data_IF_173356874993
#
_entry.id   IF_173356874993
#
_cell.length_a   1.000
_cell.length_b   1.000
_cell.length_c   1.000
_cell.angle_alpha   90.00
_cell.angle_beta   90.00
_cell.angle_gamma   90.00
#
_symmetry.space_group_name_H-M   'P 1'
#
loop_
_entity.id
_entity.type
_entity.pdbx_description
1 polymer ?
#
# COMPACT_ATOMS: atom_id res chain seq x y z
N UNK A 1 -30.26 13.62 -29.81
CA UNK A 1 -30.36 13.29 -28.98
C UNK A 1 -29.69 12.08 -28.18
N UNK A 2 -29.93 10.72 -28.87
CA UNK A 2 -29.22 9.40 -29.12
C UNK A 2 -27.57 10.07 -29.36
N UNK A 3 -27.24 10.50 -30.17
CA UNK A 3 -25.56 10.84 -30.34
C UNK A 3 -25.01 11.29 -29.15
N UNK A 4 -25.61 12.64 -28.18
CA UNK A 4 -25.25 13.59 -27.47
C UNK A 4 -24.93 12.22 -25.70
N UNK A 5 -26.42 11.10 -25.68
CA UNK A 5 -26.25 10.07 -24.94
C UNK A 5 -24.65 9.01 -25.25
N UNK A 6 -24.77 8.95 -26.68
CA UNK A 6 -23.31 7.80 -26.98
C UNK A 6 -21.79 8.41 -26.56
N UNK A 7 -21.67 9.67 -26.79
CA UNK A 7 -20.90 10.86 -26.30
C UNK A 7 -20.55 10.95 -25.32
N UNK A 8 -21.71 11.15 -23.70
CA UNK A 8 -21.37 11.11 -22.46
C UNK A 8 -21.20 9.64 -22.52
N UNK A 9 -21.43 8.91 -22.44
CA UNK A 9 -21.10 7.52 -21.86
C UNK A 9 -19.50 7.22 -22.23
N UNK A 10 -19.62 7.90 -23.48
CA UNK A 10 -17.84 7.52 -23.91
C UNK A 10 -16.69 8.62 -22.92
N UNK A 11 -17.65 9.42 -22.77
CA UNK A 11 -16.39 10.58 -22.33
C UNK A 11 -16.45 9.54 -20.84
N UNK A 12 -17.22 9.14 -19.82
CA UNK A 12 -17.14 8.16 -18.38
C UNK A 12 -16.63 7.46 -18.60
N UNK A 13 -16.77 6.91 -19.81
CA UNK A 13 -15.99 5.40 -19.80
C UNK A 13 -14.31 5.83 -19.63
N UNK A 14 -14.03 6.90 -19.80
CA UNK A 14 -12.59 7.39 -20.87
C UNK A 14 -12.43 7.62 -19.05
N UNK A 15 -12.77 8.96 -18.56
CA UNK A 15 -12.77 8.74 -17.08
C UNK A 15 -12.32 7.84 -16.64
N UNK A 16 -13.40 6.63 -16.04
CA UNK A 16 -12.83 5.66 -15.02
C UNK A 16 -11.82 4.74 -15.92
N UNK A 17 -11.27 4.54 -17.18
CA UNK A 17 -10.28 4.34 -17.24
C UNK A 17 -8.71 5.08 -16.86
N UNK A 18 -9.00 6.43 -16.82
CA UNK A 18 -7.75 7.26 -16.26
C UNK A 18 -7.65 6.81 -15.00
N UNK A 19 -8.40 7.17 -13.63
CA UNK A 19 -8.51 7.34 -12.58
C UNK A 19 -8.14 5.62 -12.35
N UNK A 20 -8.75 4.52 -12.71
CA UNK A 20 -8.01 2.85 -12.64
C UNK A 20 -6.37 2.74 -12.93
N UNK A 21 -6.00 3.11 -13.94
CA UNK A 21 -4.49 3.51 -14.67
C UNK A 21 -3.71 3.95 -13.18
N UNK A 22 -4.24 5.33 -12.58
CA UNK A 22 -3.18 6.18 -11.66
C UNK A 22 -3.26 5.13 -10.52
N UNK A 23 -4.51 4.47 -10.30
CA UNK A 23 -4.82 4.19 -8.63
C UNK A 23 -3.85 3.03 -8.78
N UNK A 24 -3.89 2.23 -10.01
CA UNK A 24 -2.71 0.82 -10.08
C UNK A 24 -1.43 0.96 -9.99
N UNK A 25 -0.88 2.85 -11.02
CA UNK A 25 0.28 2.80 -10.81
C UNK A 25 1.13 3.45 -9.40
N UNK A 26 0.00 3.74 -8.73
CA UNK A 26 0.36 4.24 -7.30
C UNK A 26 0.50 2.91 -6.33
N UNK A 27 -0.46 2.36 -6.28
CA UNK A 27 0.10 0.90 -5.83
C UNK A 27 0.78 0.14 -6.14
N UNK A 28 1.44 0.22 -7.30
CA UNK A 28 2.78 -0.43 -7.56
C UNK A 28 4.04 0.36 -7.24
N UNK A 29 4.17 1.47 -7.07
CA UNK A 29 5.32 2.34 -6.89
C UNK A 29 5.05 2.56 -5.28
N UNK A 30 4.08 2.41 -4.44
CA UNK A 30 4.16 2.25 -2.58
C UNK A 30 4.65 0.94 -2.21
N UNK A 31 4.39 -0.14 -2.97
CA UNK A 31 4.50 -1.42 -2.90
C UNK A 31 6.51 -1.84 -3.23
N UNK A 32 6.75 -1.30 -4.27
CA UNK A 32 8.17 -1.31 -4.88
C UNK A 32 9.07 -0.41 -3.39
N UNK A 33 8.74 0.73 -3.14
CA UNK A 33 9.02 1.73 -2.52
C UNK A 33 9.70 0.86 -1.15
N UNK A 34 8.53 0.70 -0.32
CA UNK A 34 8.18 -0.06 1.05
C UNK A 34 9.05 -1.25 0.88
N UNK A 35 8.93 -2.19 -0.38
CA UNK A 35 10.24 -3.52 -0.64
C UNK A 35 11.50 -3.19 -0.52
N UNK A 36 11.88 -1.51 -1.12
CA UNK A 36 13.64 -1.71 -1.53
C UNK A 36 14.09 -0.84 -0.12
N UNK A 37 13.28 -0.60 0.87
CA UNK A 37 13.57 0.21 2.12
C UNK A 37 13.61 -1.03 3.36
N UNK A 38 13.21 -2.78 2.89
CA UNK A 38 13.80 -3.36 3.55
C UNK A 38 15.24 -4.07 3.32
N UNK A 39 15.72 -4.62 4.77
CA UNK A 39 16.97 -5.24 4.65
C UNK A 39 16.60 -6.44 4.06
N UNK A 40 17.76 -7.21 3.67
CA UNK A 40 18.05 -8.37 2.73
C UNK A 40 17.41 -9.95 4.01
N UNK A 41 17.12 -9.92 4.87
CA UNK A 41 16.78 -10.77 6.09
C UNK A 41 15.02 -10.86 5.68
N UNK A 42 14.78 -9.34 5.97
CA UNK A 42 13.24 -9.38 6.00
C UNK A 42 12.46 -9.73 4.13
N UNK A 43 13.43 -8.99 3.39
CA UNK A 43 13.11 -9.80 2.27
C UNK A 43 13.38 -11.15 1.84
N UNK A 44 14.22 -12.30 2.54
CA UNK A 44 14.33 -13.49 2.38
C UNK A 44 13.17 -14.39 3.10
N UNK A 45 12.87 -13.34 3.92
CA UNK A 45 11.38 -13.77 4.92
C UNK A 45 10.07 -14.04 4.67
N UNK A 46 9.78 -12.93 3.68
CA UNK A 46 8.90 -12.84 2.69
C UNK A 46 8.56 -14.10 1.78
N UNK A 47 7.12 -14.21 1.53
CA UNK A 47 6.76 -14.98 0.53
C UNK A 47 6.85 -14.26 -0.87
N UNK A 48 7.35 -14.47 -1.79
CA UNK A 48 7.46 -13.48 -3.27
C UNK A 48 8.45 -12.05 -2.95
N UNK A 49 8.03 -11.38 -3.49
CA UNK A 49 8.63 -9.89 -3.83
C UNK A 49 7.57 -8.94 -3.71
N UNK A 50 7.88 -7.87 -4.11
CA UNK A 50 7.23 -6.54 -4.12
C UNK A 50 6.14 -6.74 -4.71
N UNK A 51 5.56 -7.00 -5.68
CA UNK A 51 3.96 -7.66 -6.15
C UNK A 51 3.17 -8.15 -5.26
N UNK A 52 3.59 -9.42 -4.69
CA UNK A 52 2.68 -9.57 -3.68
C UNK A 52 2.13 -9.04 -2.30
N UNK A 53 3.02 -7.47 -2.53
CA UNK A 53 2.26 -6.64 -1.49
C UNK A 53 0.50 -6.27 -1.83
N UNK A 54 0.21 -6.13 -0.27
CA UNK A 54 -1.30 -5.47 -0.33
C UNK A 54 -1.30 -3.68 0.41
N UNK A 55 -1.62 -2.92 -0.31
CA UNK A 55 -2.06 -1.98 -0.30
C UNK A 55 -3.24 -1.27 -0.03
N UNK A 56 -3.37 -0.43 1.94
CA UNK A 56 -4.28 -0.04 2.20
C UNK A 56 -3.97 1.24 3.28
N UNK A 57 -4.96 2.00 2.82
CA UNK A 57 -4.66 3.64 3.62
C UNK A 57 -5.83 3.69 5.18
N UNK A 58 -5.35 4.04 5.70
CA UNK A 58 -5.32 4.09 7.08
C UNK A 58 -5.02 5.58 7.65
N UNK A 59 -5.25 5.67 8.83
CA UNK A 59 -5.03 6.97 9.85
C UNK A 59 -4.13 6.31 10.58
N UNK A 60 -3.15 6.93 11.30
CA UNK A 60 -2.00 5.61 12.09
C UNK A 60 -2.44 6.43 13.34
N UNK A 61 -2.43 5.80 14.07
CA UNK A 61 -2.71 5.35 15.72
C UNK A 61 -1.54 5.03 16.36
N UNK A 62 -1.33 5.70 17.63
CA UNK A 62 0.25 5.18 18.13
C UNK A 62 0.06 3.59 18.50
N UNK A 63 -1.26 3.42 19.12
CA UNK A 63 -1.32 1.64 19.18
C UNK A 63 -1.32 0.51 18.22
N UNK A 64 -0.59 0.84 16.39
CA UNK A 64 -0.84 0.40 15.96
C UNK A 64 0.46 -0.51 15.62
N UNK A 65 1.50 -0.20 15.82
CA UNK A 65 2.96 -0.77 15.69
C UNK A 65 4.09 0.07 16.62
N UNK A 66 5.18 -0.31 15.96
CA UNK A 66 6.23 0.41 16.12
C UNK A 66 6.10 1.46 15.21
N UNK A 67 6.35 2.98 15.76
CA UNK A 67 6.31 4.11 14.67
C UNK A 67 7.81 5.06 14.92
N UNK A 68 8.57 4.94 14.20
CA UNK A 68 10.20 5.43 14.04
C UNK A 68 9.51 7.30 13.65
N UNK A 69 8.15 7.80 13.34
CA UNK A 69 8.30 8.85 12.97
C UNK A 69 6.76 9.31 13.66
N UNK A 70 6.70 10.00 14.74
CA UNK A 70 5.44 10.68 15.34
C UNK A 70 4.90 11.29 14.99
N UNK A 71 5.28 12.04 13.83
CA UNK A 71 4.94 13.47 13.08
C UNK A 71 3.96 12.81 12.30
N UNK A 72 3.46 11.80 12.26
CA UNK A 72 2.68 11.08 11.28
C UNK A 72 1.46 10.55 11.94
N UNK A 73 1.50 10.50 13.28
CA UNK A 73 0.28 10.30 14.23
C UNK A 73 -1.00 11.14 14.01
N UNK A 74 -2.11 10.72 13.56
CA UNK A 74 -2.93 11.42 13.04
C UNK A 74 -2.98 11.16 11.44
N UNK A 75 -1.82 10.94 10.61
CA UNK A 75 -1.96 11.37 9.63
C UNK A 75 -2.59 10.21 8.30
N UNK A 76 -3.15 10.30 7.44
CA UNK A 76 -3.42 9.34 6.33
C UNK A 76 -1.92 8.91 6.37
N UNK A 77 -2.02 7.37 6.08
CA UNK A 77 -0.63 6.74 5.62
C UNK A 77 -1.19 5.45 4.51
N UNK A 78 0.45 4.76 3.82
CA UNK A 78 -0.32 3.64 3.46
C UNK A 78 0.34 2.36 4.64
N UNK A 79 -0.54 1.75 4.44
CA UNK A 79 -0.17 0.57 4.93
C UNK A 79 0.42 -0.76 4.08
N UNK A 80 1.56 -1.36 3.98
CA UNK A 80 2.03 -2.00 2.94
C UNK A 80 2.23 -3.66 3.70
N UNK A 81 1.54 -4.89 3.63
CA UNK A 81 1.12 -5.81 3.95
C UNK A 81 1.86 -6.94 3.33
N UNK A 82 2.57 -7.89 3.59
CA UNK A 82 3.44 -8.82 2.89
C UNK A 82 3.03 -10.32 3.59
N UNK A 83 2.80 -10.75 3.10
CA UNK A 83 2.75 -12.53 3.48
C UNK A 83 4.36 -13.21 4.22
N UNK A 84 4.64 -13.20 5.17
CA UNK A 84 5.68 -14.03 5.01
C UNK A 84 6.14 -15.89 4.92
N UNK A 85 6.95 -16.67 4.99
CA UNK A 85 6.99 -18.02 4.64
C UNK A 85 6.80 -18.88 6.27
N UNK A 86 6.30 -17.80 7.50
CA UNK A 86 5.86 -18.62 8.35
C UNK A 86 4.69 -19.86 8.55
N UNK A 87 4.38 -20.84 8.75
CA UNK A 87 3.63 -21.45 8.80
C UNK A 87 2.49 -21.00 9.73
N UNK A 88 2.06 -20.37 11.04
CA UNK A 88 1.52 -19.70 11.76
C UNK A 88 0.75 -18.54 11.23
N UNK A 89 -0.58 -18.91 11.82
CA UNK A 89 -1.22 -17.89 10.98
C UNK A 89 -1.44 -16.17 11.68
N UNK A 90 -0.67 -15.98 12.45
CA UNK A 90 -0.96 -15.14 13.56
C UNK A 90 0.92 -14.56 13.58
N UNK A 91 1.56 -14.80 12.40
CA UNK A 91 2.94 -14.40 12.01
C UNK A 91 3.15 -14.73 10.70
N UNK A 92 2.40 -14.59 9.86
CA UNK A 92 2.48 -15.08 8.60
C UNK A 92 2.35 -13.57 8.00
N UNK A 93 2.10 -12.51 8.63
CA UNK A 93 2.28 -11.24 7.66
C UNK A 93 2.97 -9.97 8.54
N UNK A 94 4.00 -9.13 7.36
CA UNK A 94 4.43 -7.93 8.02
C UNK A 94 3.68 -7.20 7.37
N UNK A 95 3.19 -6.13 8.07
CA UNK A 95 3.05 -4.59 7.91
C UNK A 95 4.20 -4.14 8.18
N UNK A 96 3.63 -3.12 6.59
CA UNK A 96 4.66 -1.57 6.94
C UNK A 96 3.84 -0.51 6.74
N UNK A 97 4.19 0.81 7.38
CA UNK A 97 3.97 2.22 7.10
C UNK A 97 4.69 2.73 6.66
N UNK A 98 4.09 3.61 5.79
CA UNK A 98 4.61 4.70 4.56
C UNK A 98 3.84 5.85 4.36
N UNK A 99 4.81 6.75 4.17
CA UNK A 99 3.96 8.51 3.81
C UNK A 99 3.37 7.97 2.89
N UNK A 100 2.35 9.07 2.85
CA UNK A 100 2.11 9.08 1.14
C UNK A 100 2.53 10.33 0.27
N UNK A 101 3.25 11.33 1.22
CA UNK A 101 3.81 12.24 0.03
C UNK A 101 5.16 11.55 -0.17
N UNK A 102 6.05 10.57 0.05
CA UNK A 102 6.90 10.13 -0.46
C UNK A 102 7.50 8.75 -0.31
N UNK A 103 6.67 8.09 0.14
CA UNK A 103 6.35 6.69 0.70
C UNK A 103 7.49 5.87 1.40
N UNK A 104 8.42 7.07 2.49
CA UNK A 104 9.66 6.96 3.64
C UNK A 104 8.62 5.87 4.57
N UNK A 105 9.19 4.21 4.88
CA UNK A 105 8.61 3.96 5.96
C UNK A 105 8.86 4.78 7.09
N UNK A 106 8.00 4.59 7.66
CA UNK A 106 7.76 5.54 9.17
C UNK A 106 7.34 4.44 10.40
N UNK A 107 7.43 3.05 10.34
CA UNK A 107 7.42 2.14 11.33
C UNK A 107 7.01 0.89 10.61
N UNK A 108 6.39 0.17 11.59
CA UNK A 108 5.92 -1.11 11.34
C UNK A 108 4.95 -1.77 11.93
N UNK A 109 3.81 -2.18 11.23
CA UNK A 109 2.48 -2.60 12.30
C UNK A 109 2.90 -3.89 13.33
N UNK A 110 2.24 -3.69 14.12
CA UNK A 110 1.77 -5.55 14.62
C UNK A 110 1.01 -6.14 14.04
N UNK A 111 1.53 -7.49 13.82
CA UNK A 111 0.72 -8.58 13.44
C UNK A 111 0.26 -8.85 14.07
N UNK A 112 -1.66 -8.88 13.56
CA UNK A 112 -2.51 -9.66 14.73
C UNK A 112 -2.33 -10.88 14.65
#
# INVERSE_FOLDING_TARGET
MKKIIIVVFFIIAILSLYSGTAYLKEQSNVKRAAWEQLGPEAKNFIKGNWRSGKVRKVTLSPSMGDISDEAYIGKEIYVVSFTTKEDNPTRNTVGLFASIEDYKVIGTGYVD
#
